data_IF_250048515641
#
_entry.id   IF_250048515641
#
_cell.length_a   1.000
_cell.length_b   1.000
_cell.length_c   1.000
_cell.angle_alpha   90.00
_cell.angle_beta   90.00
_cell.angle_gamma   90.00
#
_symmetry.space_group_name_H-M   'P 1'
#
loop_
_entity.id
_entity.type
_entity.pdbx_description
1 polymer ?
#
# COMPACT_ATOMS: atom_id res chain seq x y z
N UNK A 1 5.98 -2.10 -19.49
CA UNK A 1 6.50 -0.73 -19.22
C UNK A 1 6.96 -0.39 -18.18
N UNK A 2 8.71 -0.21 -18.11
CA UNK A 2 9.02 0.06 -16.94
C UNK A 2 9.07 1.64 -16.48
N UNK A 3 8.18 1.83 -15.61
CA UNK A 3 8.96 1.83 -14.04
C UNK A 3 8.97 3.14 -13.68
N UNK A 4 8.84 4.23 -14.34
CA UNK A 4 9.50 5.42 -13.39
C UNK A 4 8.37 5.84 -12.65
N UNK A 5 7.36 5.58 -12.61
CA UNK A 5 6.13 6.30 -11.52
C UNK A 5 6.04 5.52 -10.19
N UNK A 6 6.28 4.15 -9.95
CA UNK A 6 5.89 3.88 -9.08
C UNK A 6 6.17 4.26 -7.89
N UNK A 7 7.32 5.04 -7.74
CA UNK A 7 7.65 5.52 -6.10
C UNK A 7 6.50 6.99 -5.79
N UNK A 8 6.16 7.35 -7.13
CA UNK A 8 5.16 8.47 -6.73
C UNK A 8 4.06 8.33 -6.39
N UNK A 9 3.72 6.97 -5.74
CA UNK A 9 2.55 6.46 -4.88
C UNK A 9 2.42 6.79 -3.45
N UNK A 10 1.91 7.37 -2.52
CA UNK A 10 1.64 7.42 -1.32
C UNK A 10 2.36 6.26 -0.88
N UNK A 11 3.69 6.06 0.39
CA UNK A 11 3.92 5.80 0.97
C UNK A 11 3.51 5.75 2.60
N UNK A 12 3.44 4.80 3.50
CA UNK A 12 3.28 5.00 4.71
C UNK A 12 4.01 4.29 5.74
N UNK A 13 5.07 4.77 6.51
CA UNK A 13 5.46 3.85 7.12
C UNK A 13 5.00 3.31 8.40
N UNK A 14 5.39 2.00 8.69
CA UNK A 14 4.69 1.26 9.76
C UNK A 14 5.24 0.53 10.62
N UNK A 15 5.96 1.03 11.60
CA UNK A 15 6.04 -0.41 12.78
C UNK A 15 5.50 -0.77 13.40
N UNK A 16 5.71 -1.74 14.40
CA UNK A 16 5.10 -2.52 15.71
C UNK A 16 6.07 -2.35 16.41
N UNK A 17 5.50 -2.36 17.68
CA UNK A 17 6.01 -2.74 19.07
C UNK A 17 6.51 -3.91 19.42
N UNK A 18 5.49 -4.51 18.66
CA UNK A 18 5.74 -5.82 19.18
C UNK A 18 5.59 -6.85 18.07
N UNK A 19 6.02 -8.27 17.95
CA UNK A 19 5.69 -8.86 16.58
C UNK A 19 4.19 -9.12 16.99
N UNK A 20 3.67 -9.02 15.36
CA UNK A 20 2.20 -8.91 15.67
C UNK A 20 2.24 -9.79 13.85
N UNK A 21 0.62 -9.97 14.25
CA UNK A 21 0.07 -10.11 12.28
C UNK A 21 -1.12 -8.89 12.41
N UNK A 22 -0.30 -8.20 11.23
CA UNK A 22 -1.57 -6.90 11.11
C UNK A 22 -2.21 -7.07 10.04
N UNK A 23 -3.60 -6.62 9.50
CA UNK A 23 -4.55 -6.89 8.33
C UNK A 23 -4.16 -4.99 7.99
N UNK A 24 -3.78 -5.28 6.64
CA UNK A 24 -3.82 -3.61 6.01
C UNK A 24 -5.07 -3.66 5.22
N UNK A 25 -5.83 -2.80 5.02
CA UNK A 25 -6.85 -2.41 4.20
C UNK A 25 -6.79 -1.42 3.32
N UNK A 26 -6.78 -1.33 1.74
CA UNK A 26 -6.86 -0.37 1.26
C UNK A 26 -8.79 -0.19 1.17
N UNK A 27 -9.54 0.93 1.31
CA UNK A 27 -10.92 1.13 0.78
C UNK A 27 -10.95 2.64 0.10
N UNK A 28 -11.71 1.79 -1.08
CA UNK A 28 -11.93 3.40 -2.14
C UNK A 28 -13.48 4.09 -1.59
N UNK A 29 -13.44 5.06 -2.07
CA UNK A 29 -14.86 6.18 -2.02
C UNK A 29 -15.78 5.24 -2.65
N UNK A 30 -17.13 5.25 -2.04
CA UNK A 30 -18.22 5.32 -2.50
C UNK A 30 -18.63 6.07 -3.71
N UNK A 31 -18.72 5.38 -4.98
CA UNK A 31 -18.51 6.86 -5.68
C UNK A 31 -20.40 7.29 -5.85
N UNK A 32 -21.14 6.51 -4.85
CA UNK A 32 -22.37 6.62 -4.51
C UNK A 32 -23.07 7.58 -3.79
N UNK A 33 -21.66 8.46 -2.80
CA UNK A 33 -21.89 9.45 -2.43
C UNK A 33 -21.68 10.78 -2.33
N UNK A 34 -22.75 11.18 -2.16
CA UNK A 34 -22.45 12.80 -3.27
C UNK A 34 -21.37 13.44 -2.51
N UNK A 35 -21.01 14.18 -3.40
CA UNK A 35 -19.41 14.77 -3.26
C UNK A 35 -18.74 13.85 -3.79
N UNK A 36 -18.28 12.70 -4.02
CA UNK A 36 -17.60 11.60 -3.93
C UNK A 36 -17.61 11.32 -5.47
N UNK A 37 -17.12 11.79 -6.16
CA UNK A 37 -17.10 11.98 -7.85
C UNK A 37 -16.22 10.93 -8.44
N UNK A 38 -15.27 10.02 -7.49
CA UNK A 38 -13.79 8.80 -8.10
C UNK A 38 -15.05 7.86 -8.47
N UNK A 39 -14.40 7.72 -9.59
CA UNK A 39 -14.82 5.98 -9.79
C UNK A 39 -13.70 4.62 -9.18
N UNK A 40 -14.27 3.89 -8.60
CA UNK A 40 -13.73 3.16 -8.36
C UNK A 40 -12.84 2.30 -9.44
N UNK A 41 -11.20 1.69 -9.12
CA UNK A 41 -10.24 1.68 -10.08
C UNK A 41 -9.82 0.22 -9.49
N UNK A 42 -9.19 -0.49 -10.12
CA UNK A 42 -8.51 -1.38 -9.36
C UNK A 42 -7.26 -1.17 -8.78
N UNK A 43 -7.30 -1.48 -7.50
CA UNK A 43 -6.22 -0.78 -6.24
C UNK A 43 -5.67 -2.40 -5.52
N UNK A 44 -4.56 -2.38 -5.78
CA UNK A 44 -3.52 -2.85 -5.00
C UNK A 44 -2.81 -2.45 -4.01
N UNK A 45 -2.13 -3.05 -2.92
CA UNK A 45 -1.34 -2.87 -1.74
C UNK A 45 0.08 -4.32 -1.82
N UNK A 46 0.70 -3.59 -1.50
CA UNK A 46 2.41 -3.72 -1.37
C UNK A 46 2.90 -3.09 0.38
N UNK A 47 3.56 -4.49 1.28
CA UNK A 47 4.19 -4.19 1.92
C UNK A 47 5.14 -4.57 2.25
N UNK A 48 6.42 -3.63 1.99
CA UNK A 48 7.96 -3.60 2.22
C UNK A 48 8.12 -3.48 2.77
N UNK A 49 9.57 -4.53 3.51
CA UNK A 49 10.10 -4.27 4.50
C UNK A 49 11.58 -2.87 4.15
N UNK A 50 11.83 -1.91 4.96
CA UNK A 50 13.04 -1.54 4.75
C UNK A 50 14.30 -2.18 4.67
N UNK A 51 14.76 -1.63 3.84
CA UNK A 51 16.64 -1.78 3.68
C UNK A 51 17.48 -1.30 4.91
N UNK A 52 17.95 -1.95 5.83
CA UNK A 52 18.94 -1.93 6.98
C UNK A 52 20.19 -0.94 6.54
N UNK A 53 20.53 0.45 7.12
CA UNK A 53 20.95 1.57 6.72
C UNK A 53 20.72 2.69 5.73
N UNK A 54 19.77 2.26 5.44
CA UNK A 54 19.11 2.89 4.19
C UNK A 54 17.79 4.41 5.19
N UNK A 55 18.91 5.40 5.02
CA UNK A 55 17.86 6.59 5.54
C UNK A 55 16.53 6.32 5.38
N UNK A 56 15.41 6.33 6.19
CA UNK A 56 14.27 6.14 5.79
C UNK A 56 13.71 7.60 5.01
N UNK A 57 13.49 7.76 3.50
CA UNK A 57 13.22 8.70 2.90
C UNK A 57 12.16 8.40 2.11
N UNK A 58 12.36 7.09 1.04
CA UNK A 58 10.94 6.61 0.44
C UNK A 58 11.67 5.03 0.09
N UNK A 59 10.74 4.08 -0.64
CA UNK A 59 11.22 3.23 -1.45
C UNK A 59 10.60 3.92 -2.61
N UNK A 60 11.89 3.56 -3.62
CA UNK A 60 12.36 3.44 -4.92
C UNK A 60 11.37 2.64 -6.01
N UNK A 61 11.73 1.44 -5.66
CA UNK A 61 11.02 0.42 -6.07
C UNK A 61 10.30 -0.89 -5.37
N UNK A 62 9.87 -1.66 -6.10
CA UNK A 62 9.54 -2.99 -5.25
C UNK A 62 10.28 -3.72 -5.67
N UNK A 63 11.12 -4.38 -4.24
CA UNK A 63 12.64 -5.28 -4.44
C UNK A 63 12.17 -6.99 -3.66
N UNK A 64 11.47 -7.51 -4.73
CA UNK A 64 10.60 -9.11 -4.49
C UNK A 64 11.07 -9.23 -2.59
N UNK A 65 12.54 -9.27 -2.79
CA UNK A 65 13.06 -9.88 -1.62
C UNK A 65 12.69 -9.11 0.01
N UNK A 66 12.44 -7.78 -0.07
CA UNK A 66 11.65 -7.01 0.83
C UNK A 66 9.99 -6.91 0.55
N UNK A 67 9.55 -8.03 -0.15
CA UNK A 67 8.04 -7.87 0.05
C UNK A 67 7.79 -8.92 1.12
N UNK A 68 6.99 -8.01 2.08
CA UNK A 68 6.90 -9.01 3.54
C UNK A 68 5.12 -9.56 3.09
N UNK A 69 4.05 -8.87 2.18
CA UNK A 69 2.55 -9.13 1.97
C UNK A 69 2.77 -8.04 0.31
N UNK A 70 1.41 -8.71 -0.41
CA UNK A 70 1.19 -7.97 -1.17
C UNK A 70 -0.29 -8.52 -2.25
N UNK A 71 -1.66 -7.57 -1.97
CA UNK A 71 -2.29 -7.52 -3.06
C UNK A 71 -2.61 -7.30 -3.92
N UNK A 72 -2.28 -8.13 -5.47
CA UNK A 72 -2.62 -7.30 -6.37
C UNK A 72 -3.96 -6.56 -7.14
N UNK A 73 -3.34 -5.33 -7.72
CA UNK A 73 -4.81 -4.46 -7.97
C UNK A 73 -5.96 -5.24 -8.52
N UNK A 74 -7.07 -5.48 -7.75
CA UNK A 74 -8.48 -5.67 -8.10
C UNK A 74 -9.84 -4.88 -8.09
N UNK A 75 -10.50 -4.99 -9.29
CA UNK A 75 -11.88 -4.26 -9.00
C UNK A 75 -12.46 -4.52 -7.43
N UNK A 76 -12.83 -3.66 -6.99
CA UNK A 76 -13.48 -3.88 -5.67
C UNK A 76 -13.47 -2.02 -4.40
N UNK A 77 -14.30 -2.48 -3.59
CA UNK A 77 -14.40 -1.03 -2.55
C UNK A 77 -13.31 -1.45 -1.45
N UNK A 78 -12.75 -2.35 -1.80
CA UNK A 78 -11.94 -2.61 -0.68
C UNK A 78 -10.88 -3.48 -1.22
N UNK A 79 -9.38 -3.97 -0.69
CA UNK A 79 -7.96 -4.60 -1.16
C UNK A 79 -7.32 -4.73 0.19
N UNK A 80 -7.55 -6.06 0.85
CA UNK A 80 -6.38 -6.21 2.02
C UNK A 80 -6.16 -7.38 1.92
N UNK A 81 -4.79 -7.25 2.78
CA UNK A 81 -3.61 -8.19 2.67
C UNK A 81 -3.41 -8.43 4.68
N UNK A 82 -2.63 -9.96 5.34
CA UNK A 82 -2.21 -9.65 6.22
C UNK A 82 -0.99 -9.86 6.30
N UNK A 83 -0.29 -8.99 7.03
CA UNK A 83 1.67 -9.20 7.06
C UNK A 83 1.68 -9.70 8.48
N UNK A 84 2.62 -10.83 8.38
CA UNK A 84 3.70 -10.71 9.75
C UNK A 84 4.63 -9.84 9.87
N UNK A 85 4.44 -9.34 10.87
CA UNK A 85 5.62 -7.78 11.50
C UNK A 85 6.52 -8.10 12.32
N UNK A 86 7.73 -7.51 12.57
CA UNK A 86 8.57 -8.09 13.36
C UNK A 86 8.71 -6.81 13.99
N UNK A 87 8.63 -6.65 15.62
CA UNK A 87 9.02 -5.73 16.17
C UNK A 87 9.91 -4.34 16.04
N UNK A 88 10.25 -3.21 16.34
CA UNK A 88 11.11 -2.67 15.70
C UNK A 88 11.47 -2.82 14.31
N UNK A 89 11.39 -2.89 13.63
CA UNK A 89 11.38 -3.09 12.50
C UNK A 89 10.34 -2.28 11.67
N UNK A 90 11.38 -1.11 10.64
CA UNK A 90 10.36 -0.21 9.69
C UNK A 90 9.72 -0.88 8.63
N UNK A 91 8.68 -0.37 7.96
CA UNK A 91 7.90 -1.14 6.71
C UNK A 91 7.38 0.41 5.91
N UNK A 92 7.31 0.09 4.72
CA UNK A 92 6.19 0.67 3.78
C UNK A 92 5.46 0.10 3.13
N UNK A 93 4.11 0.70 3.26
CA UNK A 93 2.81 0.32 3.21
C UNK A 93 2.35 1.40 2.26
N UNK A 94 2.29 1.12 0.41
CA UNK A 94 2.26 1.39 -0.55
C UNK A 94 0.91 0.92 -1.27
N UNK A 95 -0.10 1.52 -1.03
CA UNK A 95 -1.29 1.54 -2.69
C UNK A 95 -1.26 2.36 -3.37
N UNK A 96 -1.79 1.06 -4.06
CA UNK A 96 -1.24 1.75 -5.93
C UNK A 96 -2.40 1.29 -6.68
N UNK A 97 -2.32 1.99 -7.83
CA UNK A 97 -3.12 1.54 -9.19
C UNK A 97 -2.92 0.90 -10.01
N UNK A 98 -3.70 -0.60 -10.62
CA UNK A 98 -3.32 -1.28 -11.76
C UNK A 98 -2.23 -0.31 -13.05
N UNK A 99 -2.77 1.16 -13.30
CA UNK A 99 -2.58 1.87 -14.64
C UNK A 99 -2.22 3.31 -13.57
N UNK A 100 -1.22 3.79 -14.07
CA UNK A 100 -0.90 4.94 -14.00
C UNK A 100 -1.97 5.94 -14.47
N UNK A 101 -1.28 7.17 -14.27
CA UNK A 101 -3.06 8.58 -14.24
C UNK A 101 -3.89 8.02 -13.72
N UNK A 102 -4.29 6.82 -13.45
CA UNK A 102 -5.49 6.42 -13.07
C UNK A 102 -6.15 7.44 -10.91
N UNK A 103 -6.96 7.85 -10.75
CA UNK A 103 -7.18 8.86 -9.47
C UNK A 103 -8.25 7.81 -9.18
N UNK A 104 -8.39 7.71 -8.05
CA UNK A 104 -8.92 6.85 -6.88
C UNK A 104 -8.86 7.77 -5.09
N UNK A 105 -9.90 8.05 -4.38
CA UNK A 105 -9.77 8.09 -2.94
C UNK A 105 -9.84 7.00 -2.57
N UNK A 106 -9.38 6.91 -1.61
CA UNK A 106 -8.77 5.53 -0.62
C UNK A 106 -8.47 6.14 1.05
N UNK A 107 -8.82 5.83 1.63
CA UNK A 107 -8.71 5.28 3.35
C UNK A 107 -7.34 3.99 3.63
N UNK A 108 -6.42 4.40 3.99
CA UNK A 108 -5.40 2.83 4.38
C UNK A 108 -6.30 3.05 6.11
N UNK A 109 -5.87 1.69 6.23
CA UNK A 109 -6.45 0.96 7.30
C UNK A 109 -5.63 -0.18 8.34
N UNK A 110 -5.53 0.09 9.06
CA UNK A 110 -4.57 -0.74 10.01
C UNK A 110 -5.07 -1.53 10.96
N UNK A 111 -5.11 -2.67 11.23
CA UNK A 111 -5.73 -3.60 11.96
C UNK A 111 -4.91 -4.98 13.15
#
# INVERSE_FOLDING_TARGET
>A
GEGGGWFRNPQFRLSVATSCKVVISVVQYDPKVPGRGHRTVPAGLVVLRARKGAAPVRAWEVSDDLVTARADPRMGRETSVSARLQGGTLYFVVPYTSTEGSEGAFILRCY
#
